data_IF_281765509495
#
_entry.id   IF_281765509495
#
_cell.length_a   1.000
_cell.length_b   1.000
_cell.length_c   1.000
_cell.angle_alpha   90.00
_cell.angle_beta   90.00
_cell.angle_gamma   90.00
#
_symmetry.space_group_name_H-M   'P 1'
#
loop_
_entity.id
_entity.type
_entity.pdbx_description
1 polymer ?
#
# COMPACT_ATOMS: atom_id res chain seq x y z
N UNK A 1 2.43 -29.92 -27.64
CA UNK A 1 2.52 -28.67 -27.77
C UNK A 1 1.57 -27.82 -26.65
N UNK A 2 0.25 -27.93 -26.58
CA UNK A 2 -0.64 -26.79 -26.39
C UNK A 2 -0.63 -27.17 -24.81
N UNK A 3 -0.68 -28.03 -24.46
CA UNK A 3 -0.81 -28.69 -22.83
C UNK A 3 0.61 -28.25 -22.27
N UNK A 4 1.71 -27.86 -22.56
CA UNK A 4 2.94 -27.76 -21.93
C UNK A 4 2.85 -26.23 -21.56
N UNK A 5 2.37 -25.23 -22.77
CA UNK A 5 2.47 -23.80 -22.62
C UNK A 5 1.20 -23.58 -21.83
N UNK A 6 -0.18 -24.22 -21.52
CA UNK A 6 -1.36 -23.87 -20.52
C UNK A 6 -0.46 -24.26 -19.36
N UNK A 7 0.57 -25.44 -18.72
CA UNK A 7 1.20 -25.70 -17.30
C UNK A 7 2.49 -24.55 -17.41
N UNK A 8 2.99 -23.92 -18.12
CA UNK A 8 3.78 -22.51 -18.12
C UNK A 8 2.74 -22.03 -17.89
N UNK A 9 1.92 -20.73 -18.44
CA UNK A 9 1.10 -20.31 -18.13
C UNK A 9 0.52 -20.22 -16.70
N UNK A 10 -0.39 -20.86 -16.24
CA UNK A 10 -0.50 -21.71 -15.15
C UNK A 10 0.48 -21.46 -13.66
N UNK A 11 2.24 -21.71 -14.16
CA UNK A 11 2.64 -21.56 -13.58
C UNK A 11 3.47 -20.31 -13.31
N UNK A 12 3.60 -19.73 -14.22
CA UNK A 12 3.77 -18.17 -14.37
C UNK A 12 2.74 -17.43 -13.67
N UNK A 13 1.53 -17.55 -13.61
CA UNK A 13 0.44 -16.96 -13.04
C UNK A 13 0.39 -16.87 -11.20
N UNK A 14 0.75 -18.18 -10.80
CA UNK A 14 0.68 -18.30 -9.87
C UNK A 14 2.30 -17.90 -9.20
N UNK A 15 3.35 -17.93 -9.68
CA UNK A 15 4.19 -17.15 -8.81
C UNK A 15 4.05 -15.52 -9.00
N UNK A 16 3.73 -15.00 -9.71
CA UNK A 16 3.24 -13.72 -10.24
C UNK A 16 2.29 -13.27 -8.86
N UNK A 17 1.72 -14.66 -8.55
CA UNK A 17 0.23 -14.04 -7.79
C UNK A 17 0.86 -14.32 -5.59
N UNK A 18 1.83 -14.82 -6.20
CA UNK A 18 2.93 -15.36 -4.64
C UNK A 18 3.43 -14.00 -4.82
N UNK A 19 4.31 -13.47 -5.95
CA UNK A 19 5.57 -11.69 -5.68
C UNK A 19 4.26 -11.15 -5.26
N UNK A 20 3.11 -10.77 -5.87
CA UNK A 20 2.48 -9.91 -5.36
C UNK A 20 2.00 -9.51 -3.83
N UNK A 21 1.36 -10.84 -3.43
CA UNK A 21 0.93 -10.96 -2.10
C UNK A 21 2.25 -10.97 -1.38
N UNK A 22 3.56 -10.99 -1.55
CA UNK A 22 4.77 -10.84 -0.88
C UNK A 22 4.76 -9.33 -0.42
N UNK A 23 4.17 -8.39 -1.29
CA UNK A 23 4.96 -6.82 -1.06
C UNK A 23 3.21 -6.09 -1.45
N UNK A 24 2.28 -6.79 -1.09
CA UNK A 24 0.73 -6.00 -0.81
C UNK A 24 0.89 -5.72 0.39
N UNK A 25 1.37 -5.92 0.93
CA UNK A 25 1.62 -5.12 2.71
C UNK A 25 2.52 -3.61 2.56
N UNK A 26 3.27 -3.48 1.50
CA UNK A 26 4.59 -2.94 1.27
C UNK A 26 3.40 -1.53 0.18
N UNK A 27 2.88 -1.84 -0.60
CA UNK A 27 1.89 -1.10 -1.46
C UNK A 27 0.82 -0.40 -0.37
N UNK A 28 0.49 -1.42 0.44
CA UNK A 28 -0.56 -0.69 1.06
C UNK A 28 -0.11 0.55 2.49
N UNK A 29 0.95 -0.09 2.85
CA UNK A 29 1.83 1.01 3.77
C UNK A 29 2.39 2.26 3.16
N UNK A 30 2.95 2.02 1.88
CA UNK A 30 3.49 3.13 1.01
C UNK A 30 1.82 4.12 0.53
N UNK A 31 0.86 3.50 -0.13
CA UNK A 31 -0.64 4.28 -0.09
C UNK A 31 -0.71 4.87 1.29
N UNK A 32 -0.98 4.44 2.13
CA UNK A 32 -1.36 5.01 3.88
C UNK A 32 0.27 6.38 3.72
N UNK A 33 1.28 6.22 3.60
CA UNK A 33 2.16 6.93 4.10
C UNK A 33 1.96 8.40 3.24
N UNK A 34 1.79 8.10 1.91
CA UNK A 34 1.14 9.40 0.93
C UNK A 34 0.14 9.98 1.34
N UNK A 35 -1.03 8.99 1.68
CA UNK A 35 -2.01 9.62 2.50
C UNK A 35 -1.45 10.59 3.94
N UNK A 36 -1.26 10.12 4.41
CA UNK A 36 -0.89 10.78 5.79
C UNK A 36 0.32 11.92 5.53
N UNK A 37 1.16 12.06 4.65
CA UNK A 37 2.30 12.93 4.58
C UNK A 37 1.49 14.47 2.97
N UNK A 38 0.99 13.30 2.58
CA UNK A 38 0.05 14.72 1.04
C UNK A 38 -1.52 14.96 1.81
N UNK A 39 -1.73 15.09 2.77
CA UNK A 39 -3.09 14.52 3.21
C UNK A 39 -4.37 15.62 1.97
N UNK A 40 -3.57 16.70 2.38
CA UNK A 40 -4.67 17.82 1.72
C UNK A 40 -4.97 17.80 -0.15
N UNK A 41 -3.66 16.85 -0.81
CA UNK A 41 -3.87 16.66 -2.14
C UNK A 41 -4.54 15.13 -2.33
N UNK A 42 -4.28 14.31 -1.64
CA UNK A 42 -5.11 12.69 -1.65
C UNK A 42 -6.64 13.32 -1.43
N UNK A 43 -6.85 13.96 0.00
CA UNK A 43 -8.71 14.20 0.12
C UNK A 43 -9.35 15.04 -1.37
N UNK A 44 -8.87 15.33 -2.72
CA UNK A 44 -9.15 15.95 -3.65
C UNK A 44 -9.49 15.33 -4.59
N UNK A 45 -9.11 14.02 -4.62
CA UNK A 45 -9.48 12.51 -5.26
C UNK A 45 -9.07 12.59 -6.52
N UNK A 46 -8.23 13.73 -6.88
CA UNK A 46 -7.98 14.19 -8.86
C UNK A 46 -7.43 13.22 -9.74
N UNK A 47 -7.36 13.74 -10.71
CA UNK A 47 -6.77 12.86 -11.48
C UNK A 47 -5.38 12.44 -11.29
N UNK A 48 -4.01 13.54 -10.44
CA UNK A 48 -3.42 13.21 -10.03
C UNK A 48 -3.31 11.94 -8.82
N UNK A 49 -3.91 12.22 -7.98
CA UNK A 49 -4.33 10.37 -7.34
C UNK A 49 -4.69 9.14 -7.83
N UNK A 50 -5.20 9.37 -8.47
CA UNK A 50 -5.38 8.46 -9.56
C UNK A 50 -4.18 8.00 -10.27
N UNK A 51 -2.98 9.05 -10.71
CA UNK A 51 -1.90 8.45 -11.69
C UNK A 51 -0.68 7.96 -10.65
N UNK A 52 -1.07 8.58 -9.33
CA UNK A 52 -0.10 7.76 -8.28
C UNK A 52 -0.40 6.24 -7.69
N UNK A 53 -1.94 5.76 -7.97
CA UNK A 53 -2.10 4.64 -7.59
C UNK A 53 -1.82 3.83 -8.95
N UNK A 54 -2.05 4.13 -10.13
CA UNK A 54 -1.95 3.36 -11.18
C UNK A 54 -0.35 3.46 -11.03
N UNK A 55 1.11 4.44 -10.72
CA UNK A 55 2.45 4.60 -10.74
C UNK A 55 2.09 3.18 -9.81
N UNK A 56 1.76 3.15 -8.47
CA UNK A 56 2.23 2.28 -7.13
C UNK A 56 1.93 1.05 -7.65
N UNK A 57 0.70 0.85 -8.41
CA UNK A 57 0.42 -0.54 -8.89
C UNK A 57 0.97 -1.11 -10.08
N UNK A 58 1.39 -0.33 -10.95
CA UNK A 58 2.26 -0.67 -11.91
C UNK A 58 3.75 -1.25 -11.70
N UNK A 59 3.88 -0.63 -10.82
CA UNK A 59 5.22 -0.78 -10.40
C UNK A 59 5.37 -2.27 -9.20
N UNK A 60 4.35 -2.53 -8.28
CA UNK A 60 3.96 -3.73 -7.84
C UNK A 60 3.88 -4.63 -8.81
N UNK A 61 3.02 -4.73 -9.48
CA UNK A 61 2.87 -5.60 -11.19
C UNK A 61 3.91 -5.94 -11.78
N UNK A 62 4.54 -4.60 -12.38
CA UNK A 62 6.02 -5.01 -13.02
C UNK A 62 6.79 -6.07 -12.25
N UNK A 63 7.38 -5.44 -11.00
CA UNK A 63 8.01 -6.97 -10.14
C UNK A 63 7.73 -8.34 -9.86
N UNK A 64 6.09 -8.12 -9.52
CA UNK A 64 5.40 -9.43 -9.61
C UNK A 64 5.18 -10.33 -11.02
N UNK A 65 5.11 -9.37 -12.00
CA UNK A 65 5.35 -10.18 -13.58
C UNK A 65 6.79 -10.73 -13.60
N UNK A 66 8.03 -9.49 -13.51
CA UNK A 66 9.12 -10.24 -13.64
C UNK A 66 10.12 -11.30 -13.00
N UNK A 67 9.12 -11.26 -11.79
CA UNK A 67 9.62 -12.40 -10.67
C UNK A 67 9.38 -13.56 -10.79
N UNK A 68 8.16 -13.67 -11.23
CA UNK A 68 7.23 -14.92 -12.06
C UNK A 68 7.53 -15.75 -13.12
N UNK A 69 8.18 -14.58 -14.00
CA UNK A 69 8.81 -14.94 -15.55
C UNK A 69 10.40 -15.48 -14.90
N UNK A 70 11.29 -14.84 -14.31
CA UNK A 70 12.22 -15.42 -13.57
C UNK A 70 12.64 -16.67 -13.05
N UNK A 71 11.85 -16.90 -12.23
CA UNK A 71 11.37 -18.52 -11.20
C UNK A 71 11.02 -19.30 -12.59
N UNK A 72 9.85 -19.18 -13.18
CA UNK A 72 9.79 -20.12 -14.50
C UNK A 72 10.90 -20.30 -15.18
N UNK A 73 11.38 -19.76 -15.50
CA UNK A 73 12.89 -19.71 -16.48
C UNK A 73 14.16 -20.21 -15.35
N UNK A 74 14.08 -20.59 -14.39
CA UNK A 74 15.24 -21.01 -13.46
C UNK A 74 16.42 -19.51 -13.27
N UNK A 75 15.87 -18.85 -13.46
CA UNK A 75 17.31 -17.52 -13.34
C UNK A 75 17.72 -17.50 -12.16
N UNK A 76 17.56 -17.97 -11.33
CA UNK A 76 17.81 -18.30 -9.46
C UNK A 76 17.11 -19.29 -9.07
N UNK A 77 17.95 -19.91 -7.98
CA UNK A 77 17.77 -20.91 -6.91
C UNK A 77 16.61 -20.59 -6.45
N UNK A 78 15.40 -21.63 -6.16
CA UNK A 78 14.17 -21.84 -5.40
C UNK A 78 14.47 -21.30 -4.09
N UNK A 79 15.45 -21.27 -3.25
CA UNK A 79 15.93 -20.96 -2.29
C UNK A 79 16.39 -19.87 -1.88
N UNK A 80 16.73 -19.01 -3.26
CA UNK A 80 16.91 -17.40 -3.20
C UNK A 80 15.42 -16.90 -3.14
N UNK A 81 14.57 -17.97 -4.24
CA UNK A 81 13.22 -17.29 -4.01
C UNK A 81 12.49 -17.22 -3.33
N UNK A 82 12.56 -18.09 -2.22
CA UNK A 82 11.63 -18.46 -0.86
C UNK A 82 12.49 -16.93 -0.01
N UNK A 83 13.68 -16.98 -0.26
CA UNK A 83 13.94 -16.00 1.04
C UNK A 83 13.66 -14.40 0.16
N UNK A 84 13.56 -14.43 -1.10
CA UNK A 84 13.16 -13.05 -1.67
C UNK A 84 11.97 -12.76 -1.19
N UNK A 85 11.01 -13.14 -1.14
CA UNK A 85 9.53 -13.38 -0.80
C UNK A 85 9.47 -13.27 0.44
N UNK A 86 10.24 -13.81 1.57
CA UNK A 86 9.90 -13.75 2.92
C UNK A 86 10.82 -12.41 3.26
N UNK A 87 11.83 -12.03 2.73
CA UNK A 87 12.53 -10.75 3.41
C UNK A 87 11.38 -9.50 2.83
N UNK A 88 10.78 -9.88 1.64
CA UNK A 88 9.58 -8.42 1.08
C UNK A 88 8.58 -8.90 2.17
N UNK A 89 7.74 -9.70 2.32
CA UNK A 89 6.68 -10.03 3.36
C UNK A 89 6.86 -9.58 4.53
N UNK A 90 7.97 -10.09 5.10
CA UNK A 90 8.73 -9.41 6.67
C UNK A 90 8.82 -7.90 6.56
N UNK A 91 9.30 -6.73 5.27
CA UNK A 91 9.50 -5.42 5.43
C UNK A 91 8.03 -5.00 5.17
N UNK A 92 7.88 -5.43 4.31
CA UNK A 92 6.17 -4.94 4.05
C UNK A 92 4.89 -4.94 5.04
N UNK A 93 5.35 -5.87 6.09
CA UNK A 93 4.34 -6.09 7.34
C UNK A 93 5.40 -5.13 8.35
N UNK A 94 6.59 -5.21 8.36
CA UNK A 94 6.95 -4.19 8.89
C UNK A 94 6.61 -2.39 9.01
N UNK A 95 6.55 -2.28 7.92
CA UNK A 95 6.00 -0.79 7.14
C UNK A 95 4.80 -0.52 7.97
N UNK A 96 3.71 -1.49 6.98
CA UNK A 96 2.34 -1.47 7.72
C UNK A 96 2.23 -1.57 9.22
N UNK A 97 2.95 -2.01 10.24
CA UNK A 97 2.62 -1.89 11.32
C UNK A 97 3.50 -0.56 11.87
N UNK A 98 4.31 0.17 11.46
CA UNK A 98 4.99 0.90 11.84
C UNK A 98 4.19 2.28 11.27
N UNK A 99 3.63 2.15 9.93
CA UNK A 99 2.37 2.93 9.81
C UNK A 99 1.12 3.02 10.61
N UNK A 100 0.70 1.81 10.72
CA UNK A 100 -0.59 1.94 11.62
C UNK A 100 -0.07 2.09 13.19
N UNK A 101 1.03 1.72 13.71
CA UNK A 101 1.43 2.40 15.21
C UNK A 101 1.19 4.03 15.17
N UNK A 102 2.31 4.64 13.87
CA UNK A 102 2.04 5.83 13.73
C UNK A 102 0.62 7.02 13.12
N UNK A 103 -0.19 6.23 12.79
CA UNK A 103 -1.55 6.36 12.77
C UNK A 103 -2.31 6.60 13.51
N UNK A 104 -2.16 5.39 14.45
CA UNK A 104 -3.14 5.33 15.83
C UNK A 104 -2.06 6.60 16.97
N UNK A 105 -1.11 6.78 17.24
CA UNK A 105 -0.55 7.69 18.02
C UNK A 105 -0.84 8.89 17.40
N UNK A 106 -1.25 9.45 16.29
CA UNK A 106 -1.56 10.49 15.61
C UNK A 106 -2.75 10.76 16.02
N UNK A 107 -3.68 10.03 15.87
CA UNK A 107 -5.34 9.67 16.12
C UNK A 107 -5.13 10.11 18.06
N UNK A 108 -4.65 9.08 18.87
CA UNK A 108 -4.74 9.75 20.13
C UNK A 108 -3.83 10.66 20.25
N UNK A 109 -3.11 11.65 20.16
CA UNK A 109 -2.78 12.80 19.99
C UNK A 109 -4.27 13.29 20.11
N UNK A 110 -4.52 13.95 18.34
CA UNK A 110 -5.64 14.60 18.98
C UNK A 110 -7.02 14.25 19.29
N UNK A 111 -6.79 13.31 19.99
CA UNK A 111 -8.33 12.61 20.41
C UNK A 111 -8.55 13.40 21.85
N UNK A 112 -7.50 13.70 22.80
CA UNK A 112 -7.86 14.56 23.61
C UNK A 112 -7.68 16.57 23.37
N UNK A 113 -8.37 16.65 22.54
CA UNK A 113 -8.72 18.47 21.94
C UNK A 113 -9.78 17.76 21.19
N UNK A 114 -10.28 17.12 21.02
CA UNK A 114 -11.86 16.54 21.02
C UNK A 114 -12.64 16.67 22.37
N UNK A 115 -13.62 17.60 22.32
CA UNK A 115 -14.48 17.87 23.50
C UNK A 115 -15.82 16.72 23.55
N UNK A 116 -14.97 15.72 23.88
CA UNK A 116 -16.58 14.07 24.13
C UNK A 116 -17.21 13.87 22.80
N UNK A 117 -16.94 14.06 21.44
CA UNK A 117 -16.80 13.37 20.50
C UNK A 117 -15.89 12.16 19.80
N UNK A 118 -15.95 11.31 19.64
CA UNK A 118 -15.52 10.22 19.97
C UNK A 118 -15.24 9.67 18.06
N UNK A 119 -15.54 10.61 17.35
CA UNK A 119 -15.81 10.05 15.99
C UNK A 119 -15.08 11.36 14.69
N UNK A 120 -14.61 12.03 15.36
CA UNK A 120 -14.40 13.29 14.07
C UNK A 120 -12.95 13.36 13.49
N UNK A 121 -13.82 12.15 12.08
CA UNK A 121 -12.98 11.45 11.46
C UNK A 121 -11.79 12.37 10.58
N UNK A 122 -10.57 12.86 10.87
CA UNK A 122 -9.57 13.51 10.63
C UNK A 122 -9.60 14.11 8.99
N UNK A 123 -10.43 13.59 8.21
CA UNK A 123 -10.62 14.52 6.53
C UNK A 123 -11.14 15.63 6.74
N UNK A 124 -10.63 16.36 6.30
CA UNK A 124 -10.91 17.67 5.17
C UNK A 124 -12.46 18.62 6.04
N UNK A 125 -13.20 17.73 6.04
CA UNK A 125 -14.40 18.69 6.76
C UNK A 125 -14.67 19.19 8.23
N UNK A 126 -13.57 18.15 8.59
CA UNK A 126 -13.33 18.50 9.92
C UNK A 126 -12.67 19.73 10.57
N UNK A 127 -11.62 20.04 9.60
CA UNK A 127 -11.27 21.36 9.35
C UNK A 127 -12.06 22.46 8.60
N UNK A 128 -12.58 22.40 7.83
CA UNK A 128 -13.69 23.64 7.26
C UNK A 128 -14.32 23.93 8.51
N UNK A 129 -15.02 23.41 9.36
CA UNK A 129 -16.12 23.73 10.09
C UNK A 129 -14.97 24.19 11.23
N UNK A 130 -13.60 24.14 12.02
CA UNK A 130 -12.66 24.71 13.29
C UNK A 130 -12.62 26.10 12.28
N UNK A 131 -12.07 26.39 10.86
CA UNK A 131 -12.10 27.47 10.32
C UNK A 131 -13.14 28.46 10.28
N UNK A 132 -14.77 28.36 9.96
CA UNK A 132 -15.84 28.56 9.98
C UNK A 132 -15.66 29.34 12.10
N UNK A 133 -15.84 28.43 12.51
CA UNK A 133 -15.80 28.47 14.35
C UNK A 133 -14.53 29.98 14.71
N UNK A 134 -14.29 29.87 14.38
CA UNK A 134 -12.51 30.79 14.10
C UNK A 134 -12.97 32.10 13.50
N UNK A 135 -14.21 32.21 12.56
CA UNK A 135 -13.94 33.30 12.28
C UNK A 135 -15.95 33.93 12.14
N UNK A 136 -16.17 33.90 12.93
CA UNK A 136 -17.69 33.92 14.06
C UNK A 136 -17.04 34.58 15.06
N UNK A 137 -15.84 34.52 15.44
CA UNK A 137 -15.57 35.41 16.77
C UNK A 137 -14.40 36.82 16.61
#
# INVERSE_FOLDING_TARGET
>A
SDAQGLLMVSSVSREVLYAYSSVLSLLVATDRIIATYAYAWYERQGASTFLVFLVLGGIVETYSMTTGIFVVREVYSIHFHLVLMATGGCVGFMCFWLVLRLNRRLHNRFRPHYFGYSDYCIARSYQTNENVLVLEV
#
